data_IF_447730189937
#
_entry.id   IF_447730189937
#
_cell.length_a   1.000
_cell.length_b   1.000
_cell.length_c   1.000
_cell.angle_alpha   90.00
_cell.angle_beta   90.00
_cell.angle_gamma   90.00
#
_symmetry.space_group_name_H-M   'P 1'
#
loop_
_entity.id
_entity.type
_entity.pdbx_description
1 polymer ?
#
# COMPACT_ATOMS: atom_id res chain seq x y z
N UNK A 1 -3.23 -27.35 -22.93
CA UNK A 1 -3.49 -26.62 -22.00
C UNK A 1 -4.32 -24.60 -21.89
N UNK A 2 -5.24 -24.84 -21.33
CA UNK A 2 -5.14 -23.30 -21.15
C UNK A 2 -4.33 -22.23 -19.65
N UNK A 3 -3.46 -21.26 -19.82
CA UNK A 3 -3.24 -21.00 -19.04
C UNK A 3 -3.53 -20.98 -18.02
N UNK A 4 -3.17 -21.02 -16.60
CA UNK A 4 -3.58 -20.84 -14.95
C UNK A 4 -3.56 -19.41 -14.69
N UNK A 5 -4.07 -18.21 -14.65
CA UNK A 5 -3.99 -17.18 -13.97
C UNK A 5 -3.93 -17.16 -13.12
N UNK A 6 -3.26 -16.06 -12.28
CA UNK A 6 -3.08 -15.55 -10.91
C UNK A 6 -3.89 -14.47 -10.45
N UNK A 7 -4.86 -14.59 -9.51
CA UNK A 7 -5.46 -13.88 -8.69
C UNK A 7 -5.40 -13.50 -7.41
N UNK A 8 -4.79 -12.00 -7.56
CA UNK A 8 -4.93 -11.18 -6.37
C UNK A 8 -5.59 -10.83 -5.71
N UNK A 9 -6.40 -11.21 -4.70
CA UNK A 9 -7.80 -10.84 -4.22
C UNK A 9 -7.23 -9.69 -2.84
N UNK A 10 -7.99 -8.58 -2.94
CA UNK A 10 -7.83 -7.46 -2.06
C UNK A 10 -8.23 -7.87 -0.59
N UNK A 11 -7.70 -7.59 0.43
CA UNK A 11 -8.08 -7.78 1.83
C UNK A 11 -9.70 -7.95 1.97
N UNK A 12 -10.46 -6.30 1.10
CA UNK A 12 -11.69 -6.53 1.56
C UNK A 12 -12.35 -7.76 0.85
N UNK A 13 -11.73 -8.58 -0.04
CA UNK A 13 -12.30 -9.26 -1.00
C UNK A 13 -12.28 -11.13 0.04
N UNK A 14 -11.24 -10.97 0.76
CA UNK A 14 -10.95 -11.95 1.46
C UNK A 14 -11.98 -11.66 3.27
N UNK A 15 -11.95 -10.19 3.74
CA UNK A 15 -12.51 -9.76 4.52
C UNK A 15 -14.28 -10.57 4.28
N UNK A 16 -14.69 -10.19 3.21
CA UNK A 16 -16.18 -10.87 2.92
C UNK A 16 -15.88 -12.84 2.78
N UNK A 17 -14.87 -13.24 2.13
CA UNK A 17 -14.99 -14.93 2.37
C UNK A 17 -14.97 -15.19 3.61
N UNK A 18 -14.01 -14.58 4.28
CA UNK A 18 -14.43 -14.68 6.57
C UNK A 18 -15.79 -14.48 7.00
N UNK A 19 -16.83 -14.39 6.18
CA UNK A 19 -18.06 -13.86 6.76
C UNK A 19 -18.43 -15.63 6.76
N UNK A 20 -19.80 -15.90 8.26
CA UNK A 20 -20.12 -17.28 8.30
C UNK A 20 -20.95 -17.81 7.13
N UNK A 21 -21.71 -16.46 6.14
CA UNK A 21 -22.87 -16.43 5.13
C UNK A 21 -22.03 -16.71 3.81
N UNK A 22 -20.61 -16.40 3.57
CA UNK A 22 -19.92 -16.25 2.32
C UNK A 22 -19.51 -18.28 1.63
N UNK A 23 -20.42 -19.02 2.58
CA UNK A 23 -20.30 -20.31 1.49
C UNK A 23 -20.19 -20.64 0.36
N UNK A 24 -21.44 -20.15 -0.11
CA UNK A 24 -21.42 -20.15 -2.14
C UNK A 24 -19.79 -19.05 -2.47
N UNK A 25 -19.39 -18.05 -1.97
CA UNK A 25 -18.76 -17.49 -2.37
C UNK A 25 -17.37 -18.07 -2.41
N UNK A 26 -17.02 -18.63 -1.55
CA UNK A 26 -15.92 -20.06 -1.24
C UNK A 26 -15.68 -20.91 -2.18
N UNK A 27 -16.69 -21.28 -2.31
CA UNK A 27 -17.11 -22.38 -3.38
C UNK A 27 -16.89 -22.44 -4.59
N UNK A 28 -17.29 -21.02 -5.34
CA UNK A 28 -17.01 -20.40 -6.84
C UNK A 28 -15.41 -20.08 -6.82
N UNK A 29 -14.57 -19.51 -5.72
CA UNK A 29 -13.27 -19.11 -5.84
C UNK A 29 -12.59 -20.20 -5.70
N UNK A 30 -13.10 -21.57 -5.27
CA UNK A 30 -11.83 -22.93 -5.18
C UNK A 30 -12.59 -23.56 -6.03
N UNK A 31 -13.56 -23.49 -6.80
CA UNK A 31 -13.70 -23.91 -8.00
C UNK A 31 -13.16 -23.49 -9.08
N UNK A 32 -12.75 -22.21 -9.33
CA UNK A 32 -11.59 -21.46 -10.33
C UNK A 32 -10.78 -22.36 -10.41
N UNK A 33 -10.38 -22.60 -12.12
CA UNK A 33 -9.08 -23.10 -12.40
C UNK A 33 -8.04 -22.49 -12.48
N UNK A 34 -8.11 -21.27 -11.81
CA UNK A 34 -6.69 -20.14 -11.25
C UNK A 34 -5.88 -20.60 -10.35
N UNK A 35 -5.24 -19.98 -9.34
CA UNK A 35 -4.61 -19.65 -7.94
C UNK A 35 -5.09 -18.33 -7.44
N UNK A 36 -5.09 -18.49 -6.11
CA UNK A 36 -5.19 -17.51 -5.48
C UNK A 36 -4.33 -16.99 -4.21
N UNK A 37 -4.38 -15.44 -4.49
CA UNK A 37 -2.84 -15.18 -4.51
C UNK A 37 -2.82 -13.98 -3.46
N UNK A 38 -1.93 -13.82 -2.12
CA UNK A 38 -1.99 -13.28 -1.28
C UNK A 38 -0.78 -12.79 -0.81
N UNK A 39 -0.16 -12.02 0.29
CA UNK A 39 1.25 -11.29 0.49
C UNK A 39 1.10 -10.64 1.85
N UNK A 40 2.38 -10.67 2.26
CA UNK A 40 2.54 -10.11 3.92
C UNK A 40 1.48 -9.15 4.03
N UNK A 41 1.06 -8.00 3.06
CA UNK A 41 0.22 -6.54 3.53
C UNK A 41 -0.70 -7.52 4.39
N UNK A 42 -1.48 -8.80 3.54
CA UNK A 42 -2.75 -9.72 3.86
C UNK A 42 -1.99 -10.30 5.83
N UNK A 43 -1.14 -11.16 5.74
CA UNK A 43 -0.89 -11.31 6.80
C UNK A 43 -1.12 -10.15 8.36
N UNK A 44 -0.25 -8.89 7.66
CA UNK A 44 -0.37 -7.67 8.50
C UNK A 44 -2.26 -7.27 8.88
N UNK A 45 -3.03 -7.19 7.72
CA UNK A 45 -4.03 -7.11 8.43
C UNK A 45 -5.37 -8.20 8.77
N UNK A 46 -4.61 -9.58 8.16
CA UNK A 46 -5.63 -10.39 9.27
C UNK A 46 -5.26 -10.70 10.35
N UNK A 47 -3.72 -10.26 10.74
CA UNK A 47 -3.06 -10.92 12.04
C UNK A 47 -4.30 -11.00 13.76
N UNK A 48 -5.59 -10.44 13.25
CA UNK A 48 -6.57 -10.82 14.78
C UNK A 48 -8.14 -12.11 14.16
N UNK A 49 -7.17 -12.00 12.55
CA UNK A 49 -8.59 -13.08 12.42
C UNK A 49 -7.39 -14.59 11.68
N UNK A 50 -6.42 -14.74 12.46
CA UNK A 50 -5.17 -15.67 11.37
C UNK A 50 -5.72 -16.85 11.69
N UNK A 51 -6.21 -17.77 12.49
CA UNK A 51 -6.88 -18.99 12.26
C UNK A 51 -7.83 -18.93 11.14
N UNK A 52 -8.87 -18.22 11.36
CA UNK A 52 -10.03 -18.23 10.22
C UNK A 52 -9.28 -18.01 8.80
N UNK A 53 -8.33 -17.35 8.83
CA UNK A 53 -7.62 -16.99 7.66
C UNK A 53 -6.60 -17.62 6.78
N UNK A 54 -6.04 -18.42 7.67
CA UNK A 54 -5.08 -19.39 7.33
C UNK A 54 -5.76 -20.96 6.79
N UNK A 55 -7.15 -21.38 7.70
CA UNK A 55 -8.13 -22.01 7.20
C UNK A 55 -8.33 -21.89 5.69
N UNK A 56 -9.14 -20.47 5.68
CA UNK A 56 -9.72 -20.15 4.54
C UNK A 56 -8.20 -20.02 3.17
N UNK A 57 -7.21 -20.04 3.66
CA UNK A 57 -5.89 -20.44 2.71
C UNK A 57 -6.33 -21.34 2.25
N UNK A 58 -5.82 -22.05 3.20
CA UNK A 58 -5.38 -23.80 2.66
C UNK A 58 -7.09 -24.63 2.13
N UNK A 59 -8.27 -23.68 2.02
CA UNK A 59 -9.44 -24.68 1.52
C UNK A 59 -9.45 -23.79 0.21
N UNK A 60 -8.89 -22.61 -0.09
CA UNK A 60 -8.34 -21.70 -1.31
C UNK A 60 -7.54 -22.61 -2.43
N UNK A 61 -6.75 -23.56 -1.90
CA UNK A 61 -5.31 -23.92 -2.34
C UNK A 61 -4.34 -22.54 -2.74
N UNK A 62 -4.26 -21.19 -1.74
CA UNK A 62 -4.00 -20.24 -2.24
C UNK A 62 -2.28 -19.66 -2.25
N UNK A 63 -1.78 -19.21 -2.89
CA UNK A 63 -0.54 -19.38 -3.59
C UNK A 63 -0.03 -18.01 -2.58
N UNK A 64 1.39 -17.58 -2.11
CA UNK A 64 1.97 -16.36 -1.83
C UNK A 64 2.77 -15.97 -2.53
N UNK A 65 2.09 -13.97 -2.85
CA UNK A 65 3.33 -13.32 -3.50
C UNK A 65 4.47 -13.38 -2.51
N UNK A 66 5.68 -13.82 -3.23
CA UNK A 66 6.79 -13.22 -3.04
C UNK A 66 7.44 -12.26 -3.71
N UNK A 67 7.92 -10.85 -2.88
CA UNK A 67 8.68 -9.26 -3.61
C UNK A 67 9.81 -10.21 -4.13
N UNK A 68 10.45 -10.40 -5.13
CA UNK A 68 11.98 -10.77 -5.32
C UNK A 68 12.99 -9.91 -5.26
N UNK A 69 12.30 -8.67 -5.33
CA UNK A 69 13.57 -7.26 -5.49
C UNK A 69 14.18 -7.24 -4.34
N UNK A 70 13.91 -8.09 -3.60
CA UNK A 70 14.95 -7.88 -2.07
C UNK A 70 16.11 -9.25 -2.69
N UNK A 71 16.21 -9.87 -3.46
CA UNK A 71 16.56 -10.95 -3.83
C UNK A 71 17.47 -11.16 -5.27
N UNK A 72 17.37 -10.86 -6.49
CA UNK A 72 17.56 -10.65 -7.69
C UNK A 72 17.79 -9.28 -8.55
N UNK A 73 17.49 -8.01 -7.81
CA UNK A 73 17.22 -7.05 -8.63
C UNK A 73 16.53 -7.31 -9.40
N UNK A 74 15.42 -7.70 -10.00
CA UNK A 74 14.77 -8.05 -10.88
C UNK A 74 13.45 -7.74 -10.67
N UNK A 75 12.79 -6.95 -11.18
CA UNK A 75 11.38 -6.99 -10.92
C UNK A 75 10.56 -8.01 -12.47
N UNK A 76 10.14 -9.30 -11.90
CA UNK A 76 9.81 -10.59 -12.68
C UNK A 76 8.16 -10.37 -12.35
N UNK A 77 7.13 -9.85 -13.09
CA UNK A 77 5.57 -10.03 -13.34
C UNK A 77 5.21 -10.95 -12.30
N UNK A 78 5.65 -12.18 -12.57
CA UNK A 78 4.47 -13.99 -12.10
C UNK A 78 5.90 -14.58 -11.75
N UNK A 79 7.14 -14.04 -11.47
CA UNK A 79 8.26 -15.70 -11.20
C UNK A 79 8.45 -15.49 -9.97
N UNK A 80 7.66 -14.98 -8.78
CA UNK A 80 7.83 -15.43 -7.22
C UNK A 80 6.64 -15.77 -6.88
N UNK A 81 5.95 -16.98 -7.01
CA UNK A 81 5.00 -17.70 -6.16
C UNK A 81 5.56 -18.44 -5.40
N UNK A 82 5.34 -18.75 -3.98
CA UNK A 82 5.82 -19.70 -3.16
C UNK A 82 4.13 -19.89 -2.96
N UNK A 83 4.43 -21.80 -2.02
CA UNK A 83 3.82 -22.45 -0.77
C UNK A 83 3.39 -21.39 -0.13
N UNK A 84 1.16 -20.98 0.38
CA UNK A 84 1.41 -20.41 1.23
C UNK A 84 1.16 -20.54 2.52
N UNK A 85 1.94 -21.70 3.51
CA UNK A 85 2.21 -21.91 4.52
C UNK A 85 1.53 -20.86 5.16
N UNK A 86 0.65 -20.92 5.48
CA UNK A 86 0.09 -19.58 6.43
C UNK A 86 0.35 -19.66 8.29
N UNK A 87 1.02 -20.92 8.70
CA UNK A 87 0.85 -20.74 9.97
C UNK A 87 2.23 -20.29 10.36
N UNK A 88 3.09 -20.80 9.44
CA UNK A 88 4.91 -20.45 9.35
C UNK A 88 4.71 -18.91 8.99
N UNK A 89 3.66 -18.32 8.03
CA UNK A 89 4.00 -17.28 7.86
C UNK A 89 3.32 -15.97 8.83
N UNK A 90 2.64 -16.51 9.20
CA UNK A 90 1.83 -15.42 10.87
C UNK A 90 2.94 -15.99 11.92
N UNK A 91 3.55 -16.83 12.17
CA UNK A 91 4.83 -17.68 12.96
C UNK A 91 5.84 -16.36 13.20
N UNK A 92 6.10 -16.04 12.01
CA UNK A 92 7.31 -15.26 11.63
C UNK A 92 6.91 -13.65 11.78
N UNK A 93 5.66 -13.59 11.00
CA UNK A 93 5.22 -12.15 11.50
C UNK A 93 5.09 -11.63 12.80
N UNK A 94 4.41 -12.65 13.68
CA UNK A 94 4.75 -12.71 15.19
C UNK A 94 5.71 -12.43 15.95
N UNK A 95 6.42 -13.41 14.97
CA UNK A 95 8.21 -13.08 15.80
C UNK A 95 8.72 -11.55 15.39
N UNK A 96 8.44 -11.09 14.12
CA UNK A 96 9.01 -9.35 13.70
C UNK A 96 7.95 -8.43 14.24
N UNK A 97 6.62 -8.91 14.73
CA UNK A 97 5.63 -7.36 15.03
C UNK A 97 6.16 -6.47 15.72
N UNK A 98 6.66 -6.31 16.36
CA UNK A 98 7.45 -4.86 17.03
C UNK A 98 8.19 -3.99 15.99
N UNK A 99 8.94 -4.81 14.86
CA UNK A 99 9.37 -4.37 13.73
C UNK A 99 8.44 -3.92 12.46
N UNK A 100 7.55 -4.57 12.69
CA UNK A 100 6.29 -3.98 11.31
C UNK A 100 5.86 -2.95 12.21
N UNK A 101 5.24 -2.91 13.21
CA UNK A 101 4.82 -1.71 14.30
C UNK A 101 5.66 -0.59 14.13
N UNK A 102 6.82 -0.48 14.21
CA UNK A 102 7.66 0.66 13.95
C UNK A 102 7.93 1.51 12.45
N UNK A 103 7.66 0.49 11.78
CA UNK A 103 7.61 0.78 10.80
C UNK A 103 6.29 1.28 10.25
N UNK A 104 5.15 1.18 11.53
CA UNK A 104 3.92 1.52 11.00
C UNK A 104 3.82 2.75 11.66
N UNK A 105 4.23 3.15 12.75
CA UNK A 105 4.76 4.52 13.58
C UNK A 105 5.25 5.62 12.70
N UNK A 106 6.34 4.86 11.37
CA UNK A 106 6.80 6.20 10.64
C UNK A 106 6.31 6.30 9.26
N UNK A 107 4.67 6.17 9.43
CA UNK A 107 3.46 6.54 8.27
C UNK A 107 3.48 7.74 9.37
N UNK A 108 3.10 8.30 10.43
CA UNK A 108 2.98 9.30 10.81
C UNK A 108 3.34 10.62 10.59
N UNK A 109 4.70 10.80 10.02
CA UNK A 109 4.92 12.09 9.57
C UNK A 109 4.58 11.95 7.96
N UNK A 110 4.47 11.09 7.34
CA UNK A 110 4.13 11.15 5.75
C UNK A 110 2.33 12.04 6.15
N UNK A 111 1.99 11.24 6.64
CA UNK A 111 0.19 11.53 6.98
C UNK A 111 0.28 12.74 7.50
N UNK A 112 1.01 13.69 8.09
CA UNK A 112 1.15 14.91 8.14
C UNK A 112 1.56 15.71 7.02
N UNK A 113 2.73 15.27 6.43
CA UNK A 113 2.95 16.09 4.85
C UNK A 113 1.91 15.85 4.27
N UNK A 114 1.25 14.67 3.67
CA UNK A 114 -0.08 14.75 2.89
C UNK A 114 -1.54 15.84 3.33
N UNK A 115 -1.04 16.28 4.41
CA UNK A 115 -1.86 17.27 5.09
C UNK A 115 -3.19 16.28 5.82
N UNK A 116 -3.05 15.70 6.35
CA UNK A 116 -3.48 15.24 7.91
C UNK A 116 -2.54 15.51 9.12
N UNK A 117 -3.49 14.89 10.56
CA UNK A 117 -2.53 15.70 11.74
C UNK A 117 -2.56 17.27 11.83
N UNK A 118 -2.85 17.66 10.80
CA UNK A 118 -3.09 19.42 10.80
C UNK A 118 -2.79 19.83 12.30
N UNK A 119 -3.52 19.35 13.21
CA UNK A 119 -3.61 19.47 14.73
C UNK A 119 -2.39 20.10 15.43
N UNK A 120 -0.94 19.03 14.78
CA UNK A 120 0.07 18.63 15.42
C UNK A 120 1.25 19.84 14.50
N UNK A 121 1.95 19.98 15.35
CA UNK A 121 3.33 20.66 14.40
C UNK A 121 3.98 19.16 14.11
N UNK A 122 5.11 19.73 12.72
CA UNK A 122 6.35 18.62 12.33
C UNK A 122 6.82 18.10 13.64
N UNK A 123 7.58 19.17 14.62
CA UNK A 123 8.33 18.64 15.46
C UNK A 123 7.53 18.07 16.38
N UNK A 124 6.50 18.31 17.08
CA UNK A 124 5.38 17.48 17.52
C UNK A 124 5.06 16.09 17.48
N UNK A 125 5.07 15.67 15.87
CA UNK A 125 4.36 14.41 15.25
C UNK A 125 6.03 13.59 14.87
N UNK A 126 6.74 14.14 14.94
CA UNK A 126 8.68 13.88 14.78
C UNK A 126 8.72 12.75 15.79
N UNK A 127 8.51 14.04 17.31
CA UNK A 127 9.03 13.22 18.80
C UNK A 127 8.17 12.29 19.42
N UNK A 128 6.66 12.61 18.45
CA UNK A 128 5.88 11.24 18.91
C UNK A 128 5.92 9.86 18.00
N UNK A 129 6.48 10.07 16.90
CA UNK A 129 6.72 9.05 16.09
C UNK A 129 8.28 8.36 16.21
N UNK A 130 9.03 8.95 16.80
CA UNK A 130 10.79 8.55 17.94
C UNK A 130 10.58 7.88 19.04
N UNK A 131 9.34 8.79 19.62
CA UNK A 131 8.81 7.92 20.96
C UNK A 131 8.32 6.49 20.28
N UNK A 132 7.36 6.26 19.83
CA UNK A 132 6.75 4.79 19.04
C UNK A 132 7.37 3.63 18.60
N UNK A 133 8.42 4.49 17.88
CA UNK A 133 9.68 3.74 17.17
C UNK A 133 10.15 3.10 18.47
N UNK A 134 10.81 3.57 19.29
CA UNK A 134 11.44 3.20 20.37
C UNK A 134 10.60 2.40 21.23
N UNK A 135 9.52 2.90 21.71
CA UNK A 135 8.85 1.51 22.09
C UNK A 135 8.03 0.24 21.71
N UNK A 136 8.38 0.46 20.50
CA UNK A 136 8.14 -1.20 19.47
C UNK A 136 9.41 -2.09 19.59
N UNK A 137 10.67 -0.89 19.29
CA UNK A 137 11.79 -1.73 19.11
C UNK A 137 12.67 -2.11 20.34
N UNK A 138 12.29 -0.95 21.75
CA UNK A 138 13.46 -1.68 22.74
C UNK A 138 13.17 -2.09 23.64
N UNK A 139 11.25 -2.60 23.96
CA UNK A 139 10.80 -3.83 24.61
C UNK A 139 11.25 -5.52 24.35
N UNK A 140 11.50 -5.56 23.01
CA UNK A 140 11.83 -6.96 22.89
C UNK A 140 13.41 -7.46 22.68
N UNK A 141 14.00 -6.10 22.14
CA UNK A 141 15.73 -6.13 21.81
C UNK A 141 16.41 -6.47 23.08
N UNK A 142 15.72 -5.73 24.47
CA UNK A 142 16.59 -5.37 25.71
C UNK A 142 17.69 -4.57 25.48
N UNK A 143 17.42 -3.84 26.33
CA UNK A 143 18.79 -2.83 26.78
C UNK A 143 20.08 -3.01 26.91
N UNK A 144 21.08 -3.89 26.23
CA UNK A 144 22.41 -3.51 26.34
C UNK A 144 22.97 -2.27 26.31
N UNK A 145 23.46 -1.76 27.06
CA UNK A 145 24.37 -0.30 26.80
C UNK A 145 25.39 0.41 25.96
N UNK A 146 25.94 -0.80 25.68
CA UNK A 146 27.16 -1.31 24.89
C UNK A 146 26.94 -1.32 23.23
N UNK A 147 25.59 -1.82 22.92
CA UNK A 147 25.54 -2.39 21.61
C UNK A 147 24.57 -1.43 20.59
N UNK A 148 24.29 -2.22 19.43
CA UNK A 148 23.65 -1.67 18.29
C UNK A 148 22.30 -0.53 18.78
N UNK A 149 21.67 -0.88 20.00
CA UNK A 149 20.46 0.32 20.78
C UNK A 149 21.04 1.41 20.11
N UNK A 150 22.27 1.90 20.80
CA UNK A 150 22.89 3.09 20.82
C UNK A 150 22.84 3.96 18.88
N UNK A 151 23.10 2.92 18.21
CA UNK A 151 22.99 3.42 16.80
C UNK A 151 21.84 3.43 16.50
N UNK A 152 20.87 2.55 16.67
CA UNK A 152 19.01 2.74 16.44
C UNK A 152 19.03 4.43 17.09
N UNK A 153 19.38 4.16 18.35
CA UNK A 153 18.45 5.44 19.47
C UNK A 153 19.30 7.17 18.33
N UNK A 154 20.18 6.95 18.27
CA UNK A 154 20.92 8.05 17.55
C UNK A 154 20.55 8.13 16.11
N UNK A 155 20.27 7.30 15.05
CA UNK A 155 19.60 7.11 13.78
C UNK A 155 18.39 8.06 14.18
N UNK A 156 17.49 7.37 14.97
CA UNK A 156 16.48 7.81 15.22
C UNK A 156 16.44 9.57 15.85
N UNK A 157 16.93 9.87 16.54
CA UNK A 157 17.12 11.34 16.89
C UNK A 157 17.41 12.44 15.64
N UNK A 158 18.62 11.79 14.52
CA UNK A 158 18.51 12.54 13.82
C UNK A 158 17.79 12.40 13.00
N UNK A 159 17.11 11.81 12.34
CA UNK A 159 15.63 11.65 11.94
C UNK A 159 14.90 12.26 12.30
N UNK A 160 14.28 12.13 13.51
CA UNK A 160 13.46 13.01 14.22
C UNK A 160 13.77 14.83 13.96
N UNK A 161 14.76 14.89 13.90
CA UNK A 161 15.90 16.65 13.85
C UNK A 161 15.41 16.65 12.46
N UNK A 162 15.93 15.90 11.67
CA UNK A 162 15.60 16.17 9.99
C UNK A 162 13.94 16.35 9.88
N UNK A 163 13.40 15.70 10.37
CA UNK A 163 11.69 15.78 9.73
C UNK A 163 11.24 17.04 10.96
N UNK A 164 11.69 17.76 12.07
CA UNK A 164 11.30 18.85 12.45
C UNK A 164 11.47 20.32 11.63
N UNK A 165 12.72 20.07 10.86
CA UNK A 165 13.02 21.10 10.14
C UNK A 165 11.96 21.48 9.03
N UNK A 166 11.13 20.46 8.88
CA UNK A 166 10.26 20.68 7.45
C UNK A 166 8.82 21.30 7.89
N UNK A 167 8.90 22.58 6.98
CA UNK A 167 7.87 24.00 6.59
C UNK A 167 6.77 23.07 5.98
N UNK A 168 5.59 22.79 6.75
CA UNK A 168 4.49 22.12 5.70
C UNK A 168 3.35 22.86 5.30
N UNK A 169 3.58 24.27 5.95
CA UNK A 169 2.46 25.14 5.93
C UNK A 169 1.83 25.48 4.70
N UNK A 170 2.70 25.85 4.03
CA UNK A 170 2.66 26.02 2.25
C UNK A 170 2.49 24.63 1.34
N UNK A 171 2.17 23.63 2.48
CA UNK A 171 2.79 22.52 1.15
C UNK A 171 1.03 21.99 1.36
N UNK A 172 0.39 22.29 2.24
CA UNK A 172 -0.35 21.57 2.46
C UNK A 172 -1.99 22.26 1.51
N UNK A 173 -1.62 23.77 1.72
CA UNK A 173 -2.56 24.82 1.08
C UNK A 173 -2.37 24.54 -0.81
N UNK A 174 -1.23 23.76 -1.02
CA UNK A 174 -1.06 23.39 -2.70
C UNK A 174 -1.86 21.83 -3.15
N UNK A 175 -1.73 21.19 -1.91
CA UNK A 175 -2.10 19.39 -1.94
C UNK A 175 -3.47 19.80 -1.62
N UNK A 176 -4.40 20.66 -0.87
CA UNK A 176 -5.83 20.88 -1.30
C UNK A 176 -6.36 21.35 -2.49
N UNK A 177 -5.76 22.34 -3.26
CA UNK A 177 -5.56 23.43 -4.41
C UNK A 177 -5.60 22.26 -5.34
N UNK A 178 -4.41 21.47 -5.43
CA UNK A 178 -4.51 20.28 -6.69
C UNK A 178 -5.15 19.37 -6.20
N UNK A 179 -5.97 18.59 -5.65
CA UNK A 179 -6.87 17.56 -4.87
C UNK A 179 -7.97 18.44 -5.61
N UNK A 180 -8.25 19.58 -5.20
CA UNK A 180 -10.08 20.01 -5.87
C UNK A 180 -9.59 20.44 -7.11
N UNK A 181 -8.37 20.93 -7.74
CA UNK A 181 -8.93 21.06 -9.36
C UNK A 181 -8.67 20.00 -10.08
N UNK A 182 -7.92 18.61 -9.32
CA UNK A 182 -8.09 17.44 -9.98
C UNK A 182 -9.93 16.64 -10.07
N UNK A 183 -10.83 17.09 -8.82
CA UNK A 183 -11.80 16.69 -8.82
C UNK A 183 -12.97 17.46 -9.33
N UNK A 184 -12.82 18.83 -9.41
CA UNK A 184 -13.75 19.69 -10.07
C UNK A 184 -14.77 19.17 -11.12
N UNK A 185 -15.89 19.07 -11.04
CA UNK A 185 -16.93 18.80 -12.38
C UNK A 185 -17.13 17.64 -12.40
N UNK A 186 -16.23 16.47 -11.94
CA UNK A 186 -15.64 14.93 -12.22
C UNK A 186 -15.79 15.23 -13.53
N UNK A 187 -14.11 15.73 -14.11
CA UNK A 187 -13.50 15.11 -15.26
C UNK A 187 -13.06 13.46 -15.68
N UNK A 188 -12.94 13.41 -14.73
CA UNK A 188 -12.37 11.57 -14.28
C UNK A 188 -13.16 10.36 -15.03
N UNK A 189 -14.76 10.83 -14.85
CA UNK A 189 -15.50 9.75 -14.62
C UNK A 189 -15.32 8.90 -16.09
N UNK A 190 -15.27 9.54 -17.42
CA UNK A 190 -15.24 8.42 -18.42
C UNK A 190 -13.60 8.02 -19.08
N UNK A 191 -12.70 9.14 -18.64
CA UNK A 191 -11.65 8.51 -19.02
C UNK A 191 -10.83 7.23 -18.42
N UNK A 192 -10.15 7.18 -19.79
CA UNK A 192 -9.40 5.75 -19.18
C UNK A 192 -8.45 5.84 -18.31
N UNK A 193 -8.25 4.66 -17.42
CA UNK A 193 -7.16 4.79 -16.58
C UNK A 193 -5.70 5.45 -16.63
N UNK A 194 -5.36 5.55 -18.09
CA UNK A 194 -4.12 5.91 -18.70
C UNK A 194 -4.10 7.84 -18.17
N UNK A 195 -5.31 7.65 -18.86
CA UNK A 195 -5.84 9.58 -19.55
C UNK A 195 -5.99 10.12 -17.58
N UNK A 196 -6.35 9.14 -16.93
CA UNK A 196 -6.65 9.86 -15.23
C UNK A 196 -5.27 10.08 -14.76
N UNK A 197 -4.33 9.32 -15.12
CA UNK A 197 -3.08 9.43 -14.44
C UNK A 197 -2.28 10.80 -15.19
N UNK A 198 -2.35 11.14 -16.75
CA UNK A 198 -2.54 12.34 -17.40
C UNK A 198 -3.36 13.55 -16.89
N UNK A 199 -4.00 13.63 -16.43
CA UNK A 199 -5.44 14.37 -16.03
C UNK A 199 -4.68 14.61 -14.13
N UNK A 200 -4.57 13.98 -13.92
CA UNK A 200 -3.76 14.79 -11.79
C UNK A 200 -2.59 15.35 -12.35
N UNK A 201 -1.83 14.87 -13.21
CA UNK A 201 -0.12 15.35 -13.21
C UNK A 201 -0.29 16.70 -13.90
N UNK A 202 -1.51 16.69 -14.98
CA UNK A 202 -1.63 17.98 -15.88
C UNK A 202 -1.92 19.25 -15.17
N UNK A 203 -2.29 18.64 -13.22
CA UNK A 203 -2.93 20.31 -12.27
C UNK A 203 -1.75 20.54 -11.63
N UNK A 204 -0.57 19.64 -11.70
CA UNK A 204 0.46 19.96 -10.63
C UNK A 204 1.06 21.54 -11.70
N UNK A 205 2.29 22.13 -10.71
CA UNK A 205 3.25 22.93 -11.89
C UNK A 205 4.01 22.53 -12.84
N UNK A 206 4.62 23.21 -13.81
CA UNK A 206 5.26 22.70 -14.33
C UNK A 206 6.44 21.73 -14.36
N UNK A 207 7.45 22.50 -13.10
CA UNK A 207 8.33 22.30 -12.79
C UNK A 207 8.00 20.86 -11.68
N UNK A 208 6.83 20.72 -10.72
CA UNK A 208 6.53 19.52 -10.38
C UNK A 208 6.28 18.50 -11.10
N UNK A 209 5.29 18.56 -12.09
CA UNK A 209 5.13 17.77 -13.33
C UNK A 209 6.35 16.97 -13.93
N UNK A 210 7.44 17.94 -14.39
CA UNK A 210 8.18 17.39 -15.01
C UNK A 210 9.49 16.46 -13.94
N UNK A 211 9.77 17.15 -12.95
CA UNK A 211 10.47 16.38 -11.32
C UNK A 211 9.66 14.81 -11.31
N UNK A 212 8.11 14.82 -11.62
CA UNK A 212 7.46 13.31 -11.25
C UNK A 212 7.76 12.46 -12.60
N UNK A 213 7.47 13.37 -13.85
CA UNK A 213 7.72 12.57 -15.21
C UNK A 213 9.34 12.11 -15.12
N UNK A 214 10.21 12.66 -14.75
CA UNK A 214 11.44 12.64 -14.84
C UNK A 214 11.79 11.10 -13.53
N UNK A 215 10.82 10.99 -12.60
CA UNK A 215 11.04 10.11 -11.59
C UNK A 215 10.13 8.64 -12.17
N UNK A 216 9.09 8.90 -12.58
CA UNK A 216 8.28 8.10 -12.98
C UNK A 216 7.37 8.40 -14.68
N UNK A 217 8.48 8.31 -15.73
CA UNK A 217 7.90 7.86 -16.96
C UNK A 217 7.12 7.23 -17.54
N UNK A 218 6.02 7.20 -18.01
CA UNK A 218 5.24 6.19 -18.83
C UNK A 218 5.63 5.28 -18.88
N UNK A 219 5.34 4.05 -18.56
CA UNK A 219 5.95 3.24 -18.66
C UNK A 219 6.76 2.40 -17.76
N UNK A 220 7.97 3.16 -16.91
CA UNK A 220 8.76 3.14 -16.34
C UNK A 220 9.19 1.70 -15.67
N UNK A 221 8.00 0.85 -15.48
CA UNK A 221 8.60 -0.78 -15.14
C UNK A 221 8.91 -1.49 -16.24
N UNK A 222 8.38 -1.03 -17.13
CA UNK A 222 9.14 -1.60 -18.28
C UNK A 222 10.55 -1.00 -19.14
N UNK A 223 11.17 0.26 -18.08
CA UNK A 223 11.82 0.92 -18.44
C UNK A 223 13.19 0.47 -17.62
N UNK A 224 12.79 -0.07 -16.23
CA UNK A 224 13.69 -0.40 -15.51
C UNK A 224 12.94 -1.32 -14.16
N UNK A 225 14.06 -2.05 -13.54
CA UNK A 225 14.20 -2.23 -12.07
C UNK A 225 13.32 -1.68 -11.32
N UNK A 226 12.84 -2.13 -10.53
CA UNK A 226 11.23 -1.10 -9.51
C UNK A 226 12.09 -1.63 -8.54
N UNK A 227 12.66 -0.70 -7.07
CA UNK A 227 12.70 -0.96 -5.93
C UNK A 227 11.13 -1.28 -5.40
N UNK A 228 11.18 -2.35 -4.13
CA UNK A 228 10.79 -2.65 -3.17
C UNK A 228 9.53 -1.02 -2.57
N UNK A 229 8.52 -1.06 -2.72
CA UNK A 229 7.91 0.06 -1.72
C UNK A 229 7.64 1.30 -2.81
N UNK A 230 8.04 0.81 -4.19
CA UNK A 230 8.50 2.22 -5.26
C UNK A 230 7.34 2.20 -5.94
N UNK A 231 6.08 1.15 -6.43
CA UNK A 231 4.87 1.32 -6.60
C UNK A 231 4.09 1.71 -5.98
N UNK A 232 4.24 1.61 -4.89
CA UNK A 232 3.11 2.07 -3.56
C UNK A 232 3.37 3.32 -3.20
N UNK A 233 4.58 3.96 -3.38
CA UNK A 233 4.75 5.48 -3.49
C UNK A 233 4.65 6.05 -4.69
N UNK A 234 4.11 5.43 -5.71
CA UNK A 234 3.59 5.76 -6.67
C UNK A 234 2.61 5.96 -6.77
N UNK A 235 1.79 4.63 -6.22
CA UNK A 235 0.26 4.87 -6.33
C UNK A 235 -0.84 5.83 -4.99
N UNK A 236 0.60 5.71 -4.39
CA UNK A 236 -0.07 6.71 -2.97
C UNK A 236 -0.03 7.96 -3.62
N UNK A 237 1.14 8.89 -4.45
CA UNK A 237 1.28 9.75 -4.76
C UNK A 237 -0.18 10.21 -5.67
N UNK A 238 -0.34 9.39 -6.37
CA UNK A 238 -1.54 9.16 -7.64
C UNK A 238 -2.97 9.40 -6.69
N UNK A 239 -2.91 8.68 -5.60
CA UNK A 239 -3.76 9.13 -4.66
C UNK A 239 -4.21 10.54 -3.79
N UNK A 240 -2.92 10.55 -3.48
CA UNK A 240 -2.93 12.03 -2.85
C UNK A 240 -2.94 13.33 -3.62
N UNK A 241 -2.59 12.85 -5.43
CA UNK A 241 -2.97 13.97 -5.80
C UNK A 241 -4.37 13.93 -6.61
N UNK A 242 -5.34 13.45 -6.18
CA UNK A 242 -6.81 13.38 -6.18
C UNK A 242 -7.34 12.15 -7.09
N UNK A 243 -6.61 11.49 -7.63
CA UNK A 243 -6.67 10.54 -8.84
C UNK A 243 -8.25 9.75 -8.29
N UNK A 244 -8.80 9.36 -7.26
CA UNK A 244 -9.57 8.22 -6.71
C UNK A 244 -10.41 9.59 -5.96
N UNK A 245 -12.09 9.24 -5.89
CA UNK A 245 -13.02 10.46 -5.84
C UNK A 245 -13.39 10.70 -4.21
N UNK A 246 -13.81 9.12 -3.90
CA UNK A 246 -14.23 8.79 -2.68
C UNK A 246 -13.59 8.88 -1.28
N UNK A 247 -12.13 8.73 -1.48
CA UNK A 247 -11.01 8.56 -0.35
C UNK A 247 -9.94 10.07 -0.68
N UNK A 248 -9.54 10.48 0.18
CA UNK A 248 -8.33 11.64 0.14
C UNK A 248 -8.45 12.76 0.60
N UNK A 249 -9.57 12.80 1.57
CA UNK A 249 -9.15 13.88 2.65
C UNK A 249 -9.29 13.40 3.79
N UNK A 250 -7.77 13.45 4.59
CA UNK A 250 -7.38 12.97 5.88
C UNK A 250 -7.91 14.10 6.69
N UNK A 251 -9.01 14.02 6.98
CA UNK A 251 -9.43 15.14 7.77
C UNK A 251 -10.66 14.11 9.57
N UNK A 252 -10.77 14.73 10.22
CA UNK A 252 -11.61 14.56 11.20
C UNK A 252 -11.03 13.02 12.09
N UNK A 253 -11.93 12.64 13.05
CA UNK A 253 -11.21 11.69 14.27
C UNK A 253 -10.65 10.38 13.61
N UNK A 254 -11.15 9.72 12.54
CA UNK A 254 -10.55 8.57 11.83
C UNK A 254 -9.37 8.72 11.05
N UNK A 255 -8.92 10.10 10.98
CA UNK A 255 -7.90 10.38 9.80
C UNK A 255 -6.78 9.14 9.74
N UNK A 256 -6.05 9.54 10.89
CA UNK A 256 -4.77 8.31 10.72
C UNK A 256 -5.50 6.71 10.95
N UNK A 257 -6.65 6.49 10.82
CA UNK A 257 -6.65 5.32 11.00
C UNK A 257 -7.10 4.42 9.31
N UNK A 258 -7.81 5.83 8.73
CA UNK A 258 -7.87 5.81 7.07
C UNK A 258 -6.29 6.07 6.33
N UNK A 259 -5.71 6.90 6.74
CA UNK A 259 -4.40 7.02 6.15
C UNK A 259 -3.48 5.77 6.05
N UNK A 260 -3.63 4.88 7.05
CA UNK A 260 -2.91 3.70 7.49
C UNK A 260 -3.58 3.07 6.30
N UNK A 261 -4.81 2.53 6.11
CA UNK A 261 -5.43 1.90 5.10
C UNK A 261 -5.24 2.12 3.86
N UNK A 262 -5.69 3.56 3.44
CA UNK A 262 -5.37 3.56 2.26
C UNK A 262 -3.46 3.67 1.80
N UNK A 263 -2.44 3.34 2.64
CA UNK A 263 -1.62 3.41 2.39
C UNK A 263 -0.77 1.70 1.88
N UNK A 264 -1.52 0.70 2.97
CA UNK A 264 -1.88 -0.94 2.94
C UNK A 264 -2.76 -0.86 1.62
N UNK A 265 -3.71 -0.38 0.97
CA UNK A 265 -4.46 -0.30 -0.64
C UNK A 265 -3.74 -0.25 -1.60
N UNK A 266 -2.66 0.93 -1.35
CA UNK A 266 -1.42 1.28 -2.32
C UNK A 266 -0.85 -0.13 -2.18
N UNK A 267 -0.18 -0.93 -0.79
CA UNK A 267 0.95 -1.84 -0.65
C UNK A 267 0.26 -3.24 -1.54
N UNK A 268 -0.98 -3.59 -1.27
CA UNK A 268 -1.67 -4.56 -2.23
C UNK A 268 -1.34 -4.33 -4.00
N UNK A 269 -1.93 -3.18 -4.29
CA UNK A 269 -1.53 -2.46 -5.33
C UNK A 269 -0.11 -2.78 -5.96
N UNK A 270 0.90 -2.85 -5.26
CA UNK A 270 2.16 -3.11 -5.37
C UNK A 270 2.32 -4.90 -5.67
N UNK A 271 1.89 -5.34 -4.18
CA UNK A 271 1.96 -7.07 -4.66
C UNK A 271 1.18 -7.38 -5.96
N UNK A 272 -0.08 -7.10 -6.27
CA UNK A 272 -0.99 -7.41 -7.70
C UNK A 272 -0.66 -7.25 -8.38
N UNK A 273 0.61 -6.35 -8.94
CA UNK A 273 1.38 -6.06 -10.26
C UNK A 273 2.30 -7.47 -10.34
N UNK A 274 2.47 -8.19 -10.00
CA UNK A 274 2.75 -9.48 -9.59
C UNK A 274 1.91 -10.65 -9.86
N UNK A 275 0.61 -10.21 -10.21
CA UNK A 275 -0.34 -11.54 -10.92
C UNK A 275 -0.93 -10.47 -12.55
N UNK A 276 -1.26 -11.55 -12.74
CA UNK A 276 -2.86 -11.04 -13.30
C UNK A 276 -3.94 -10.61 -13.21
N UNK A 277 -4.30 -10.89 -12.00
CA UNK A 277 -5.50 -9.78 -11.66
C UNK A 277 -5.17 -9.39 -10.38
N UNK A 278 -5.55 -8.09 -10.45
CA UNK A 278 -6.03 -7.17 -8.76
C UNK A 278 -7.50 -7.11 -8.97
N UNK A 279 -8.00 -8.27 -7.66
CA UNK A 279 -9.62 -8.46 -7.53
C UNK A 279 -10.07 -7.80 -6.93
N UNK A 280 -11.01 -6.78 -6.21
CA UNK A 280 -11.78 -5.86 -5.02
C UNK A 280 -12.86 -5.60 -5.34
N UNK A 281 -13.26 -5.32 -4.24
CA UNK A 281 -14.69 -5.12 -3.61
C UNK A 281 -15.13 -3.35 -3.68
N UNK A 282 -13.95 -2.70 -3.61
CA UNK A 282 -13.43 -0.91 -3.49
C UNK A 282 -13.61 -0.65 -4.61
N UNK A 283 -14.14 0.13 -5.17
CA UNK A 283 -14.54 1.09 -6.73
C UNK A 283 -12.66 2.40 -6.60
N UNK A 284 -12.47 2.46 -5.45
CA UNK A 284 -11.44 3.67 -5.33
C UNK A 284 -9.97 3.13 -5.17
N UNK A 285 -10.03 1.83 -4.96
CA UNK A 285 -8.71 0.70 -5.11
C UNK A 285 -8.82 0.24 -6.41
N UNK A 286 -9.84 0.02 -7.10
CA UNK A 286 -10.17 -0.68 -8.45
C UNK A 286 -9.64 0.62 -9.44
N UNK A 287 -10.20 1.79 -9.29
CA UNK A 287 -9.47 2.92 -10.13
C UNK A 287 -7.99 3.01 -10.36
N UNK A 288 -7.58 3.37 -8.40
CA UNK A 288 -6.27 3.53 -8.30
C UNK A 288 -5.59 2.46 -9.06
N UNK A 289 -5.45 1.16 -8.70
CA UNK A 289 -5.05 0.16 -9.35
C UNK A 289 -4.51 0.15 -10.71
N UNK A 290 -6.08 0.29 -11.45
CA UNK A 290 -6.06 0.25 -13.18
C UNK A 290 -5.69 1.49 -13.58
N UNK A 291 -5.42 2.63 -12.65
CA UNK A 291 -4.43 3.56 -13.59
C UNK A 291 -2.93 3.63 -12.96
N UNK A 292 -2.68 2.86 -12.19
CA UNK A 292 -1.38 2.57 -11.60
C UNK A 292 -0.81 2.00 -12.89
N UNK A 293 -1.62 0.73 -12.87
CA UNK A 293 -0.81 -0.17 -13.82
C UNK A 293 -0.74 0.19 -15.15
N UNK A 294 -2.00 1.03 -15.55
CA UNK A 294 -2.00 1.52 -17.02
C UNK A 294 -0.61 2.16 -17.09
N UNK A 295 -0.64 3.23 -16.33
CA UNK A 295 0.76 4.20 -16.55
C UNK A 295 1.90 3.18 -16.21
N UNK A 296 2.54 2.39 -15.01
CA UNK A 296 3.53 2.00 -14.95
C UNK A 296 3.65 1.19 -16.01
N UNK A 297 2.80 0.40 -16.74
CA UNK A 297 3.30 -0.46 -17.87
C UNK A 297 2.72 -2.13 -17.32
N UNK A 298 2.46 -2.24 -16.62
CA UNK A 298 1.87 -3.32 -16.01
C UNK A 298 0.41 -4.04 -16.84
N UNK A 299 0.84 -5.25 -17.06
CA UNK A 299 -0.28 -6.19 -17.70
C UNK A 299 -1.27 -6.67 -16.70
N UNK A 300 -1.66 -6.18 -15.32
CA UNK A 300 -1.83 -6.78 -14.50
C UNK A 300 -3.64 -6.10 -14.78
N UNK A 301 -4.43 -6.72 -14.72
CA UNK A 301 -5.95 -6.23 -14.81
C UNK A 301 -6.40 -6.15 -13.39
N UNK A 302 -7.47 -4.39 -13.68
CA UNK A 302 -7.92 -4.85 -12.55
C UNK A 302 -9.42 -5.30 -12.67
N UNK A 303 -9.97 -6.47 -11.58
CA UNK A 303 -11.78 -6.27 -11.66
C UNK A 303 -12.00 -6.21 -10.27
N UNK A 304 -13.13 -5.21 -10.52
CA UNK A 304 -14.40 -4.63 -9.43
C UNK A 304 -15.55 -5.93 -9.19
N UNK A 305 -15.73 -6.39 -8.54
CA UNK A 305 -17.02 -7.26 -8.16
C UNK A 305 -17.96 -6.52 -7.15
N UNK A 306 -19.08 -6.59 -7.79
CA UNK A 306 -20.08 -6.05 -7.28
C UNK A 306 -21.06 -7.25 -6.72
N UNK A 307 -21.36 -6.24 -5.33
CA UNK A 307 -22.18 -7.01 -4.59
C UNK A 307 -23.36 -7.57 -5.15
N UNK A 308 -24.06 -8.38 -5.35
CA UNK A 308 -25.27 -8.88 -5.74
C UNK A 308 -26.42 -9.08 -4.46
#
# INVERSE_FOLDING_TARGET
MKRQLVLYLDNCVFSELLKPGAIAMRRNFSALPHRIAFSDVHITEMRNNHEEYSTLLNELDAVFVRNPGQVHERYDPISALDTAVPEERFANYFEFSPAYEAFDEMLAPMHHLMGGRREKSMDQVALETERAITNSLMNPLGFEPDGNSGEVSNALKSGTESLASIDVSEVWQTIDTQVSAAREGDPMREMDPGEKVHHVLSKLSETERRGFIEEFPEKFAQLRVLKTGELTGFAFALFGMGLTKRKGKFTGPRQTQKFAAQFRDAQHIEEASRCDCFITFDQDASELAASTFAYAGFPTQTLLLMNQ
#
